data_IF_922115383501
#
_entry.id   IF_922115383501
#
_cell.length_a   1.000
_cell.length_b   1.000
_cell.length_c   1.000
_cell.angle_alpha   90.00
_cell.angle_beta   90.00
_cell.angle_gamma   90.00
#
_symmetry.space_group_name_H-M   'P 1'
#
loop_
_entity.id
_entity.type
_entity.pdbx_description
1 polymer ?
#
# COMPACT_ATOMS: atom_id res chain seq x y z
N UNK A 1 21.33 -23.10 -46.85
CA UNK A 1 20.25 -22.15 -47.45
C UNK A 1 18.95 -22.38 -47.81
N UNK A 2 18.10 -21.74 -46.88
CA UNK A 2 18.11 -20.90 -45.95
C UNK A 2 17.06 -21.37 -44.91
N UNK A 3 17.02 -21.25 -43.81
CA UNK A 3 15.65 -21.69 -42.52
C UNK A 3 15.44 -19.87 -42.45
N UNK A 4 14.07 -19.93 -42.11
CA UNK A 4 13.88 -18.34 -42.07
C UNK A 4 12.21 -18.31 -42.70
N UNK A 5 11.44 -17.95 -42.03
CA UNK A 5 10.94 -17.32 -39.96
C UNK A 5 9.66 -17.47 -40.06
N UNK A 6 8.84 -18.42 -39.47
CA UNK A 6 7.56 -18.18 -39.14
C UNK A 6 7.58 -17.17 -37.99
N UNK A 7 7.20 -15.97 -38.05
CA UNK A 7 7.30 -14.98 -36.86
C UNK A 7 6.05 -14.93 -36.57
N UNK A 8 5.57 -15.47 -35.29
CA UNK A 8 3.72 -15.03 -34.97
C UNK A 8 3.88 -13.91 -34.86
N UNK A 9 3.31 -12.73 -35.38
CA UNK A 9 2.58 -11.79 -35.14
C UNK A 9 2.00 -11.65 -33.81
N UNK A 10 2.67 -11.26 -32.44
CA UNK A 10 2.18 -10.69 -31.12
C UNK A 10 0.84 -9.78 -31.63
N UNK A 11 -0.15 -10.17 -31.76
CA UNK A 11 -1.22 -8.99 -32.02
C UNK A 11 -1.00 -8.50 -30.33
N UNK A 12 -0.75 -7.22 -30.49
CA UNK A 12 -0.91 -6.19 -29.72
C UNK A 12 -2.44 -5.91 -29.29
N UNK A 13 -3.13 -6.63 -28.34
CA UNK A 13 -4.35 -6.46 -27.62
C UNK A 13 -3.61 -5.42 -26.20
N UNK A 14 -3.52 -4.18 -26.01
CA UNK A 14 -3.90 -3.54 -24.96
C UNK A 14 -5.37 -3.34 -25.00
N UNK A 15 -5.72 -3.71 -23.88
CA UNK A 15 -6.87 -3.90 -23.39
C UNK A 15 -6.81 -2.59 -22.43
N UNK A 16 -7.26 -1.57 -22.71
CA UNK A 16 -7.33 -0.42 -21.66
C UNK A 16 -8.68 -0.97 -20.53
N UNK A 17 -8.17 -1.60 -19.30
CA UNK A 17 -8.73 -2.12 -18.64
C UNK A 17 -9.18 -0.59 -17.61
N UNK A 18 -9.67 0.06 -17.49
CA UNK A 18 -10.48 1.21 -17.30
C UNK A 18 -10.98 0.93 -15.88
N UNK A 19 -9.49 1.14 -14.96
CA UNK A 19 -10.19 1.22 -13.62
C UNK A 19 -10.52 2.65 -13.34
N UNK A 20 -12.21 2.47 -12.73
CA UNK A 20 -12.82 4.01 -12.47
C UNK A 20 -12.12 4.32 -10.84
N UNK A 21 -11.15 3.85 -10.51
CA UNK A 21 -10.40 4.23 -9.16
C UNK A 21 -9.76 5.46 -9.33
N UNK A 22 -10.04 6.38 -8.95
CA UNK A 22 -8.82 7.68 -8.49
C UNK A 22 -7.44 7.50 -8.26
N UNK A 23 -6.94 6.72 -9.08
CA UNK A 23 -5.12 6.68 -9.28
C UNK A 23 -5.12 7.48 -9.47
N UNK A 24 -4.99 9.04 -9.54
CA UNK A 24 -4.11 9.37 -10.18
C UNK A 24 -2.90 9.28 -10.87
N UNK A 25 -2.43 9.35 -12.34
CA UNK A 25 -1.44 8.77 -12.80
C UNK A 25 -0.11 7.94 -11.76
N UNK A 26 -0.09 7.09 -12.05
CA UNK A 26 1.52 6.55 -11.10
C UNK A 26 2.16 7.00 -11.45
N UNK A 27 2.89 7.35 -10.44
CA UNK A 27 4.44 8.33 -10.82
C UNK A 27 5.11 6.79 -10.10
N UNK A 28 5.80 6.87 -11.39
CA UNK A 28 6.65 6.21 -11.40
C UNK A 28 8.13 6.99 -10.40
N UNK A 29 8.79 6.30 -9.60
CA UNK A 29 8.98 7.13 -8.19
C UNK A 29 9.84 5.98 -6.54
N UNK A 30 10.23 6.67 -5.92
CA UNK A 30 10.51 5.78 -5.11
C UNK A 30 9.07 6.40 -3.95
N UNK A 31 9.28 5.23 -3.34
CA UNK A 31 7.63 5.40 -2.10
C UNK A 31 8.03 6.56 -0.96
N UNK A 32 7.06 7.15 -0.53
CA UNK A 32 7.47 8.04 0.66
C UNK A 32 6.76 6.76 2.13
N UNK A 33 7.29 6.55 2.74
CA UNK A 33 6.54 5.55 4.10
C UNK A 33 6.69 6.90 5.47
N UNK A 34 5.38 7.04 6.23
CA UNK A 34 5.15 8.27 6.86
C UNK A 34 4.91 7.20 8.48
N UNK A 35 5.24 7.99 9.38
CA UNK A 35 5.16 7.49 10.66
C UNK A 35 4.42 8.94 11.61
N UNK A 36 3.17 8.92 12.13
CA UNK A 36 2.73 9.95 12.96
C UNK A 36 2.70 9.98 14.40
N UNK A 37 2.72 10.61 15.19
CA UNK A 37 3.08 10.41 16.67
C UNK A 37 2.30 11.85 17.37
N UNK A 38 0.98 11.95 17.74
CA UNK A 38 0.04 13.04 17.99
C UNK A 38 0.68 14.12 16.83
N UNK A 39 1.12 15.11 17.21
CA UNK A 39 1.60 16.15 16.01
C UNK A 39 2.89 16.08 15.10
N UNK A 40 3.63 15.47 15.72
CA UNK A 40 4.69 15.07 14.98
C UNK A 40 4.64 13.99 13.41
N UNK A 41 5.20 14.37 13.02
CA UNK A 41 5.06 13.60 11.59
C UNK A 41 6.54 13.69 10.85
N UNK A 42 6.81 12.22 10.40
CA UNK A 42 8.14 11.87 9.97
C UNK A 42 7.98 11.32 8.96
N UNK A 43 8.89 11.53 7.80
CA UNK A 43 8.64 10.54 6.67
C UNK A 43 10.07 10.02 6.07
N UNK A 44 10.02 8.48 5.26
CA UNK A 44 11.38 8.21 4.69
C UNK A 44 10.70 7.67 3.44
N UNK A 45 12.24 8.29 2.76
CA UNK A 45 12.15 8.06 1.67
C UNK A 45 12.66 5.98 1.42
N UNK A 46 11.77 5.38 0.54
CA UNK A 46 12.15 4.50 0.53
C UNK A 46 11.98 3.75 -0.80
N UNK A 47 12.60 2.58 -1.22
CA UNK A 47 12.86 2.15 -2.66
C UNK A 47 11.63 1.28 -2.71
N UNK A 48 11.36 0.68 -1.74
CA UNK A 48 10.68 -0.96 -1.83
C UNK A 48 9.60 -0.58 -0.28
N UNK A 49 8.53 -0.92 -0.77
CA UNK A 49 6.97 -0.67 0.39
C UNK A 49 7.31 -2.39 0.22
N UNK A 50 8.22 -2.94 1.17
CA UNK A 50 8.33 -4.23 1.45
C UNK A 50 8.72 -4.09 3.04
N UNK A 51 8.26 -5.61 3.54
CA UNK A 51 8.27 -5.61 4.95
C UNK A 51 10.02 -5.48 5.13
N UNK A 52 10.91 -6.03 4.84
CA UNK A 52 12.32 -5.77 4.78
C UNK A 52 12.72 -4.62 4.84
N UNK A 53 12.30 -3.85 4.46
CA UNK A 53 12.58 -2.36 4.15
C UNK A 53 11.89 -1.35 5.49
N UNK A 54 10.37 -1.65 5.78
CA UNK A 54 9.73 -0.95 6.63
C UNK A 54 9.94 -1.44 8.04
N UNK A 55 9.98 -2.63 8.75
CA UNK A 55 9.86 -3.13 9.80
C UNK A 55 11.31 -2.27 10.41
N UNK A 56 12.23 -2.70 9.94
CA UNK A 56 13.71 -1.84 10.27
C UNK A 56 13.57 0.14 10.91
N UNK A 57 12.90 0.42 10.45
CA UNK A 57 11.96 1.81 10.19
C UNK A 57 11.27 1.56 11.40
N UNK A 58 10.40 1.33 11.48
CA UNK A 58 9.65 0.95 12.83
C UNK A 58 9.99 0.43 14.08
N UNK A 59 11.01 -0.07 14.10
CA UNK A 59 11.90 -0.50 15.36
C UNK A 59 12.75 0.59 15.89
N UNK A 60 13.09 1.10 14.52
CA UNK A 60 14.69 2.56 15.16
C UNK A 60 13.44 3.78 15.56
N UNK A 61 12.47 3.52 14.83
CA UNK A 61 11.92 5.19 15.91
C UNK A 61 10.36 4.87 16.22
N UNK A 62 10.13 3.73 16.48
CA UNK A 62 8.99 3.46 17.78
C UNK A 62 9.31 3.14 18.49
N UNK A 63 9.25 3.18 19.98
CA UNK A 63 10.21 2.62 21.02
C UNK A 63 9.00 1.36 21.09
N UNK A 64 9.70 0.43 22.01
CA UNK A 64 9.26 -1.37 21.80
C UNK A 64 8.02 -1.30 22.95
N UNK A 65 7.06 -1.86 22.53
CA UNK A 65 5.49 -2.00 23.19
C UNK A 65 4.42 -0.81 22.98
N UNK A 66 4.90 -0.17 21.78
CA UNK A 66 4.18 1.25 21.43
C UNK A 66 3.14 0.60 20.93
N UNK A 67 1.98 1.78 20.95
CA UNK A 67 0.72 1.29 20.19
C UNK A 67 0.89 2.00 18.93
N UNK A 68 0.56 0.76 17.56
CA UNK A 68 1.03 1.13 16.41
C UNK A 68 -0.75 0.97 15.34
N UNK A 69 -1.09 1.84 15.41
CA UNK A 69 -2.15 1.87 14.26
C UNK A 69 -1.59 1.92 12.80
N UNK A 70 -1.68 0.79 11.99
CA UNK A 70 -1.78 0.68 10.48
C UNK A 70 -2.53 0.60 9.39
N UNK A 71 -2.73 0.36 7.84
CA UNK A 71 -3.56 -0.51 7.40
C UNK A 71 -3.92 -1.96 7.79
N UNK A 72 -4.51 -2.74 7.45
CA UNK A 72 -4.58 -4.04 7.04
C UNK A 72 -3.85 -4.74 6.47
N UNK A 73 -2.66 -4.34 5.91
CA UNK A 73 -1.66 -4.60 4.86
C UNK A 73 -0.83 -5.50 5.96
N UNK A 74 -0.98 -7.22 5.03
CA UNK A 74 -0.14 -8.30 5.33
C UNK A 74 1.74 -7.78 6.25
N UNK A 75 2.42 -6.51 5.55
CA UNK A 75 3.70 -6.34 6.03
C UNK A 75 3.55 -6.47 6.99
N UNK A 76 2.93 -5.68 7.74
CA UNK A 76 2.36 -5.44 9.06
C UNK A 76 1.73 -6.34 10.06
N UNK A 77 1.82 -7.48 10.20
CA UNK A 77 0.88 -8.63 10.07
C UNK A 77 1.70 -9.35 11.74
N UNK A 78 2.71 -9.34 11.79
CA UNK A 78 3.51 -9.39 12.32
C UNK A 78 4.20 -8.77 13.63
N UNK A 79 3.61 -7.26 13.44
CA UNK A 79 4.35 -6.19 14.32
C UNK A 79 4.04 -6.62 15.97
N UNK A 80 2.90 -7.15 16.46
CA UNK A 80 2.18 -7.67 17.44
C UNK A 80 3.49 -9.10 18.21
N UNK A 81 3.67 -9.91 17.22
CA UNK A 81 4.59 -11.30 17.56
C UNK A 81 6.23 -10.36 18.16
N UNK A 82 6.20 -9.14 17.28
CA UNK A 82 7.85 -8.20 17.83
C UNK A 82 7.55 -7.74 18.92
N UNK A 83 6.49 -7.46 19.85
CA UNK A 83 6.09 -6.59 21.34
C UNK A 83 5.83 -5.61 20.68
N UNK A 84 5.02 -5.14 19.58
CA UNK A 84 3.94 -3.82 19.43
C UNK A 84 2.93 -4.15 19.82
N UNK A 85 2.18 -3.21 19.91
CA UNK A 85 0.00 -3.74 20.14
C UNK A 85 -0.01 -2.82 18.91
N UNK A 86 -0.26 -3.71 17.89
CA UNK A 86 -0.64 -3.74 16.58
C UNK A 86 -2.14 -3.71 16.73
N UNK A 87 -2.44 -2.67 15.78
CA UNK A 87 -4.33 -2.11 15.55
C UNK A 87 -4.23 -1.91 14.09
N UNK A 88 -5.07 -2.87 13.06
CA UNK A 88 -5.34 -2.33 11.67
C UNK A 88 -6.53 -1.29 11.25
N UNK A 89 -6.27 -0.70 10.95
CA UNK A 89 -7.90 0.06 10.16
C UNK A 89 -7.98 -0.27 8.78
N UNK A 90 -9.61 -0.95 8.90
CA UNK A 90 -9.59 -1.25 7.81
C UNK A 90 -10.47 -0.40 6.76
N UNK A 91 -9.95 -0.25 5.92
CA UNK A 91 -10.71 0.90 4.77
C UNK A 91 -12.02 1.01 4.17
N UNK A 92 -12.50 -0.67 4.22
CA UNK A 92 -13.46 -0.95 3.52
C UNK A 92 -14.80 -0.80 4.23
N UNK A 93 -14.70 -0.68 5.54
CA UNK A 93 -15.68 -0.69 6.54
C UNK A 93 -16.21 0.63 7.00
N UNK A 94 -15.86 1.84 6.55
CA UNK A 94 -16.56 2.96 6.93
C UNK A 94 -17.10 3.48 5.68
N UNK A 95 -17.44 3.11 4.72
CA UNK A 95 -17.89 3.47 3.00
C UNK A 95 -19.41 3.45 3.59
N UNK A 96 -19.87 3.15 4.54
CA UNK A 96 -21.58 3.29 4.31
C UNK A 96 -21.77 4.24 5.70
N UNK A 97 -22.70 5.28 5.81
CA UNK A 97 -23.73 6.25 7.24
C UNK A 97 -24.47 5.21 7.56
N UNK A 98 -24.28 4.21 8.77
CA UNK A 98 -25.42 3.77 9.54
C UNK A 98 -26.40 3.92 9.94
N UNK A 99 -26.68 5.07 9.36
CA UNK A 99 -27.79 5.90 9.65
C UNK A 99 -28.90 6.18 8.36
N UNK A 100 -28.34 6.07 7.46
CA UNK A 100 -28.80 6.89 5.83
C UNK A 100 -28.49 5.96 4.89
N UNK A 101 -27.46 5.28 4.82
CA UNK A 101 -27.10 4.20 4.28
C UNK A 101 -26.71 5.05 2.91
N UNK A 102 -26.53 6.27 2.43
CA UNK A 102 -26.25 7.17 1.14
C UNK A 102 -25.06 7.04 0.82
N UNK A 103 -24.83 6.34 -0.57
CA UNK A 103 -23.65 7.02 -0.75
C UNK A 103 -23.27 8.05 -1.22
N UNK A 104 -22.28 8.80 -1.01
CA UNK A 104 -21.60 9.70 -1.85
C UNK A 104 -21.24 9.90 -3.49
N UNK A 105 -22.59 9.42 -4.55
CA UNK A 105 -22.13 9.78 -5.76
C UNK A 105 -23.10 10.56 -6.55
N UNK A 106 -22.40 11.94 -6.20
CA UNK A 106 -22.38 12.41 -7.88
C UNK A 106 -20.86 13.39 -7.93
#
# INVERSE_FOLDING_TARGET
MLNGDNAPLSEDSDAEQENNRNHGRRIDGPWVFGLKQDSDCQYFWVEWRDRNTLIPIIERECAYGSMIHSDEWPNYSNLDAMGYQHFTVNHQQHFMDPVTGAHTGN
#
